data_IF_190926721178
#
_entry.id   IF_190926721178
#
_cell.length_a   1.000
_cell.length_b   1.000
_cell.length_c   1.000
_cell.angle_alpha   90.00
_cell.angle_beta   90.00
_cell.angle_gamma   90.00
#
_symmetry.space_group_name_H-M   'P 1'
#
loop_
_entity.id
_entity.type
_entity.pdbx_description
1 polymer ?
#
# COMPACT_ATOMS: atom_id res chain seq x y z
N UNK A 1 -13.69 -3.90 12.88
CA UNK A 1 -13.92 -2.64 12.96
C UNK A 1 -13.25 -1.81 11.68
N UNK A 2 -14.09 -1.65 10.91
CA UNK A 2 -13.86 -1.92 8.76
C UNK A 2 -13.28 0.11 8.89
N UNK A 3 -11.99 -0.16 8.58
CA UNK A 3 -11.20 1.40 8.17
C UNK A 3 -11.48 1.67 6.65
N UNK A 4 -12.96 2.66 6.37
CA UNK A 4 -13.56 2.65 5.36
C UNK A 4 -12.54 3.25 4.45
N UNK A 5 -11.37 2.99 3.64
CA UNK A 5 -10.61 3.90 2.76
C UNK A 5 -11.73 4.91 1.67
N UNK A 6 -11.83 6.42 2.12
CA UNK A 6 -12.55 7.38 1.49
C UNK A 6 -11.49 8.14 0.92
N UNK A 7 -10.95 8.08 -0.27
CA UNK A 7 -10.52 9.23 -1.06
C UNK A 7 -11.60 10.19 -1.72
N UNK A 8 -11.53 11.61 -1.23
CA UNK A 8 -12.48 12.01 -2.10
C UNK A 8 -11.61 12.95 -3.37
N UNK A 9 -12.41 12.09 -4.26
CA UNK A 9 -12.41 11.89 -6.22
C UNK A 9 -12.86 13.92 -6.10
N UNK A 10 -11.73 14.61 -6.45
CA UNK A 10 -11.43 16.07 -7.12
C UNK A 10 -11.04 15.61 -8.47
N UNK A 11 -11.26 15.25 -9.42
CA UNK A 11 -11.35 15.33 -10.78
C UNK A 11 -11.92 16.82 -11.03
N UNK A 12 -11.07 17.44 -12.09
CA UNK A 12 -11.17 18.50 -12.65
C UNK A 12 -9.73 18.61 -13.82
N UNK A 13 -10.22 18.15 -14.85
CA UNK A 13 -9.12 18.07 -15.89
C UNK A 13 -10.38 18.30 -17.21
N UNK A 14 -9.62 20.02 -17.90
CA UNK A 14 -10.21 20.39 -18.64
C UNK A 14 -10.48 19.49 -20.07
N UNK A 15 -11.74 18.92 -20.51
CA UNK A 15 -11.27 18.23 -21.94
C UNK A 15 -12.14 19.52 -22.51
N UNK A 16 -11.46 19.57 -23.62
CA UNK A 16 -11.57 20.24 -24.73
C UNK A 16 -11.39 20.11 -25.60
N UNK A 17 -11.81 20.51 -27.35
CA UNK A 17 -11.35 19.99 -28.14
C UNK A 17 -11.40 18.27 -28.79
N UNK A 18 -13.03 17.99 -28.80
CA UNK A 18 -13.65 17.01 -29.68
C UNK A 18 -14.70 17.46 -30.52
N UNK A 19 -14.63 17.77 -31.73
CA UNK A 19 -16.00 18.52 -32.80
C UNK A 19 -16.96 17.94 -32.92
N UNK A 20 -18.08 18.71 -32.44
CA UNK A 20 -19.67 18.55 -32.89
C UNK A 20 -19.59 17.86 -34.04
N UNK A 21 -20.93 16.96 -33.92
CA UNK A 21 -21.16 16.06 -34.93
C UNK A 21 -22.49 15.14 -34.43
N UNK A 22 -23.27 15.51 -35.17
CA UNK A 22 -24.77 14.47 -35.57
C UNK A 22 -25.80 14.15 -33.88
N UNK A 23 -26.82 15.00 -34.13
CA UNK A 23 -28.13 15.05 -32.97
C UNK A 23 -28.60 13.92 -33.56
N UNK A 24 -28.77 13.17 -32.34
CA UNK A 24 -29.85 11.91 -32.42
C UNK A 24 -31.41 12.30 -31.61
N UNK A 25 -32.34 12.52 -32.27
CA UNK A 25 -33.49 12.88 -32.01
C UNK A 25 -34.17 12.08 -31.28
N UNK A 26 -34.96 11.80 -29.69
CA UNK A 26 -35.23 11.29 -28.99
C UNK A 26 -37.09 11.33 -29.11
N UNK A 27 -37.82 10.74 -29.72
CA UNK A 27 -39.44 10.33 -30.01
C UNK A 27 -39.17 9.08 -30.58
N UNK A 28 -40.04 7.97 -29.68
CA UNK A 28 -40.62 6.65 -29.86
C UNK A 28 -39.30 5.68 -28.95
N UNK A 29 -39.50 5.14 -27.82
CA UNK A 29 -40.64 4.22 -28.03
C UNK A 29 -40.84 3.92 -26.32
N UNK A 30 -41.99 4.15 -26.06
CA UNK A 30 -42.64 4.02 -24.57
C UNK A 30 -43.70 3.02 -25.14
N UNK A 31 -43.26 1.78 -24.79
CA UNK A 31 -43.78 0.58 -25.35
C UNK A 31 -43.46 -0.92 -24.50
N UNK A 32 -43.54 -1.10 -23.33
CA UNK A 32 -43.60 -2.32 -23.00
C UNK A 32 -43.51 -2.34 -21.36
N UNK A 33 -44.87 -2.31 -20.54
CA UNK A 33 -44.94 -2.81 -19.18
C UNK A 33 -45.16 -4.25 -19.58
N UNK A 34 -44.40 -5.14 -19.01
CA UNK A 34 -44.85 -6.40 -19.13
C UNK A 34 -44.49 -6.71 -17.56
N UNK A 35 -45.84 -7.08 -17.18
CA UNK A 35 -46.50 -7.91 -15.92
C UNK A 35 -45.63 -9.05 -15.55
N UNK A 36 -44.76 -8.77 -14.52
CA UNK A 36 -44.53 -9.98 -14.08
C UNK A 36 -45.08 -10.35 -12.43
N UNK A 37 -46.19 -11.34 -12.69
CA UNK A 37 -46.71 -12.08 -10.93
C UNK A 37 -45.66 -13.38 -10.93
N UNK A 38 -45.43 -13.88 -10.10
CA UNK A 38 -45.34 -15.31 -9.75
C UNK A 38 -44.48 -15.92 -9.34
N UNK A 39 -43.61 -16.13 -8.52
CA UNK A 39 -42.25 -16.70 -7.98
C UNK A 39 -42.27 -17.13 -6.48
N UNK A 40 -42.97 -17.67 -5.82
CA UNK A 40 -43.48 -18.15 -4.81
C UNK A 40 -42.15 -19.70 -4.33
N UNK A 41 -41.04 -19.29 -4.08
CA UNK A 41 -40.06 -20.38 -3.82
C UNK A 41 -39.77 -20.99 -2.77
N UNK A 42 -40.47 -22.29 -2.17
CA UNK A 42 -40.04 -22.54 -0.21
C UNK A 42 -38.88 -22.74 -0.22
N UNK A 43 -38.00 -22.29 0.45
CA UNK A 43 -36.90 -22.36 1.05
C UNK A 43 -36.80 -24.13 1.53
N UNK A 44 -35.59 -24.80 1.04
CA UNK A 44 -35.88 -26.04 1.54
C UNK A 44 -34.40 -25.80 2.81
N UNK A 45 -34.85 -26.05 4.41
CA UNK A 45 -33.72 -27.19 5.03
C UNK A 45 -32.63 -27.53 5.02
N UNK A 46 -32.04 -26.09 5.91
CA UNK A 46 -30.45 -26.31 6.43
C UNK A 46 -30.13 -27.15 7.19
N UNK A 47 -29.10 -28.17 7.04
CA UNK A 47 -29.06 -28.90 8.19
C UNK A 47 -27.64 -28.83 8.67
N UNK A 48 -27.37 -27.95 9.53
CA UNK A 48 -26.60 -27.82 10.75
C UNK A 48 -26.61 -28.26 12.08
N UNK A 49 -27.31 -29.33 11.74
CA UNK A 49 -26.70 -30.59 13.00
C UNK A 49 -26.16 -31.73 12.91
N UNK A 50 -24.97 -32.26 13.03
CA UNK A 50 -24.23 -32.91 12.65
C UNK A 50 -22.94 -33.05 13.58
N UNK A 51 -23.49 -33.20 15.09
CA UNK A 51 -22.64 -33.65 15.96
C UNK A 51 -21.31 -32.56 16.12
N UNK A 52 -20.76 -31.95 17.76
CA UNK A 52 -21.44 -32.26 18.98
C UNK A 52 -21.02 -33.45 19.03
N UNK A 53 -20.39 -34.55 19.43
CA UNK A 53 -19.95 -35.82 20.19
C UNK A 53 -18.30 -36.43 20.07
N UNK A 54 -17.20 -35.63 20.59
CA UNK A 54 -15.81 -36.64 20.87
C UNK A 54 -15.01 -36.10 22.07
N UNK A 55 -15.88 -36.02 23.01
CA UNK A 55 -15.61 -35.74 24.37
C UNK A 55 -15.82 -37.13 24.86
N UNK A 56 -15.28 -37.73 25.59
CA UNK A 56 -15.21 -38.94 26.41
C UNK A 56 -14.60 -40.36 25.97
N UNK A 57 -13.07 -40.31 26.02
CA UNK A 57 -12.62 -42.06 25.74
C UNK A 57 -11.07 -41.27 25.79
N UNK A 58 -10.26 -41.48 27.02
CA UNK A 58 -8.87 -41.87 28.20
C UNK A 58 -8.39 -41.58 29.26
N UNK A 59 -9.27 -42.05 30.02
CA UNK A 59 -9.28 -41.57 31.62
C UNK A 59 -8.53 -43.51 32.06
N UNK A 60 -8.06 -43.61 31.75
CA UNK A 60 -7.73 -44.76 32.98
C UNK A 60 -5.81 -45.37 33.00
N UNK A 61 -4.54 -44.49 32.85
CA UNK A 61 -3.72 -44.71 33.26
C UNK A 61 -3.00 -44.03 34.39
N UNK A 62 -3.64 -44.47 34.79
CA UNK A 62 -2.60 -43.86 36.58
C UNK A 62 -2.17 -45.12 37.25
N UNK A 63 -0.79 -45.58 37.21
CA UNK A 63 0.24 -46.25 38.54
C UNK A 63 1.20 -46.46 37.69
N UNK A 64 2.79 -46.23 38.61
CA UNK A 64 3.66 -46.92 38.35
C UNK A 64 4.70 -46.18 37.61
N UNK A 65 5.32 -45.11 37.94
CA UNK A 65 7.15 -44.63 37.80
C UNK A 65 7.21 -43.41 38.27
N UNK A 66 7.65 -43.51 40.01
CA UNK A 66 8.30 -42.12 40.16
C UNK A 66 9.72 -42.42 39.33
N UNK A 67 10.38 -41.35 38.73
CA UNK A 67 11.48 -40.83 38.70
C UNK A 67 11.88 -39.65 39.04
N UNK A 68 12.51 -38.71 39.63
CA UNK A 68 12.88 -37.30 40.03
C UNK A 68 13.40 -36.72 38.37
N UNK A 69 12.66 -35.93 38.25
CA UNK A 69 13.14 -34.85 36.58
C UNK A 69 13.55 -33.77 37.59
N UNK A 70 15.02 -33.76 37.77
CA UNK A 70 15.32 -32.04 37.83
C UNK A 70 14.74 -31.24 36.71
N UNK A 71 14.34 -30.09 37.53
CA UNK A 71 13.57 -29.04 36.61
C UNK A 71 14.89 -28.54 36.55
N UNK A 72 15.51 -28.56 35.62
CA UNK A 72 16.67 -26.83 35.29
C UNK A 72 15.48 -25.95 34.98
N UNK A 73 15.41 -24.80 35.51
CA UNK A 73 14.48 -23.73 35.36
C UNK A 73 15.73 -23.08 34.24
N UNK A 74 14.37 -22.55 33.56
CA UNK A 74 15.16 -21.62 32.43
C UNK A 74 16.16 -20.42 33.16
N UNK A 75 17.41 -19.99 33.48
CA UNK A 75 17.69 -19.22 33.31
C UNK A 75 17.87 -18.30 33.04
N UNK A 76 17.09 -17.38 33.10
CA UNK A 76 17.11 -15.62 33.10
C UNK A 76 18.23 -15.75 32.70
N UNK A 77 19.01 -15.35 31.82
CA UNK A 77 20.28 -14.66 31.04
C UNK A 77 19.85 -13.16 31.19
N UNK A 78 20.79 -12.25 31.44
CA UNK A 78 20.72 -10.82 31.30
C UNK A 78 19.91 -10.00 29.75
N UNK A 79 18.96 -9.78 29.80
CA UNK A 79 18.87 -9.27 28.52
C UNK A 79 20.23 -8.94 27.74
N UNK A 80 20.23 -9.52 26.53
CA UNK A 80 21.59 -8.99 25.68
C UNK A 80 21.35 -7.45 25.47
N UNK A 81 22.58 -6.76 25.81
CA UNK A 81 22.54 -5.27 25.45
C UNK A 81 21.91 -5.01 23.78
N UNK A 82 21.44 -4.06 23.85
CA UNK A 82 21.17 -3.84 22.14
C UNK A 82 21.79 -3.79 21.45
N UNK A 83 22.20 -4.14 20.75
CA UNK A 83 22.89 -4.27 19.41
C UNK A 83 23.69 -2.84 18.96
N UNK A 84 25.08 -2.95 19.13
CA UNK A 84 25.13 -1.36 18.88
C UNK A 84 24.90 -0.46 17.54
N UNK A 85 23.97 0.59 17.51
CA UNK A 85 23.79 1.02 16.87
C UNK A 85 24.57 1.44 15.58
N UNK A 86 24.63 0.50 14.60
CA UNK A 86 25.51 0.63 13.51
C UNK A 86 25.02 1.71 12.38
N UNK A 87 25.63 3.24 12.91
CA UNK A 87 25.10 3.93 11.95
C UNK A 87 25.59 4.16 10.47
N UNK A 88 24.54 3.67 9.79
CA UNK A 88 24.72 3.62 8.08
C UNK A 88 24.60 4.91 7.68
N UNK A 89 24.98 5.09 6.95
CA UNK A 89 26.23 6.41 6.46
C UNK A 89 24.87 7.11 5.75
N UNK A 90 24.31 8.25 6.32
CA UNK A 90 23.09 8.77 5.72
C UNK A 90 22.71 8.51 4.29
N UNK A 91 23.75 8.45 3.26
CA UNK A 91 23.70 7.84 1.84
C UNK A 91 23.43 6.45 1.95
N UNK A 92 23.37 5.96 2.54
CA UNK A 92 22.72 4.43 2.85
C UNK A 92 21.04 4.62 3.17
N UNK A 93 20.77 4.80 3.90
CA UNK A 93 19.52 5.34 4.80
C UNK A 93 18.82 5.69 3.58
N UNK A 94 19.11 6.78 2.44
CA UNK A 94 18.58 7.33 1.47
C UNK A 94 18.56 6.24 0.42
N UNK A 95 18.92 5.13 0.26
CA UNK A 95 18.70 3.87 -1.10
C UNK A 95 17.98 2.69 -0.10
N UNK A 96 16.68 2.80 -0.84
CA UNK A 96 15.97 1.40 -0.07
C UNK A 96 15.88 0.28 -1.40
N UNK A 97 16.29 -0.83 -1.01
CA UNK A 97 15.96 -2.09 -1.73
C UNK A 97 15.17 -2.89 -2.05
N UNK A 98 13.94 -3.25 -2.62
CA UNK A 98 13.25 -4.24 -2.71
C UNK A 98 13.34 -5.34 -3.89
N UNK A 99 12.29 -6.50 -3.93
CA UNK A 99 13.03 -7.62 -4.88
C UNK A 99 12.24 -7.11 -6.13
N UNK A 100 11.71 -5.61 -6.23
CA UNK A 100 11.08 -5.41 -7.47
C UNK A 100 11.77 -3.93 -8.25
N UNK A 101 12.37 -3.03 -7.35
CA UNK A 101 12.81 -1.51 -7.26
C UNK A 101 13.91 -1.89 -6.26
N UNK A 102 14.95 -0.66 -6.81
CA UNK A 102 15.41 0.29 -6.07
C UNK A 102 14.97 1.79 -6.25
N UNK A 103 15.05 1.87 -4.99
CA UNK A 103 14.67 3.71 -4.46
C UNK A 103 15.72 4.33 -4.33
N UNK A 104 15.60 5.66 -4.28
CA UNK A 104 16.36 6.43 -3.90
C UNK A 104 15.46 8.08 -3.85
N UNK A 105 15.91 8.44 -2.31
CA UNK A 105 15.07 9.25 -1.68
C UNK A 105 15.95 10.64 -1.83
N UNK A 106 15.24 11.92 -2.57
CA UNK A 106 15.66 13.28 -2.10
C UNK A 106 15.71 13.21 -0.59
N UNK A 107 16.46 14.63 -0.52
CA UNK A 107 16.35 15.15 1.04
C UNK A 107 14.92 16.00 0.76
N UNK A 108 14.44 16.30 2.04
CA UNK A 108 13.20 17.17 2.42
C UNK A 108 13.46 18.25 1.96
N UNK A 109 12.62 18.76 0.93
CA UNK A 109 12.57 20.00 0.08
C UNK A 109 11.44 20.72 0.93
N UNK A 110 11.53 22.50 1.17
CA UNK A 110 10.35 23.15 1.38
C UNK A 110 10.02 24.36 0.10
N UNK A 111 8.86 24.11 -0.15
CA UNK A 111 8.48 25.01 -1.41
C UNK A 111 8.02 25.86 -0.50
N UNK A 112 7.49 26.95 -1.80
CA UNK A 112 6.92 28.32 -1.48
C UNK A 112 5.58 28.51 -0.58
N UNK A 113 4.64 27.80 -1.10
CA UNK A 113 3.63 27.47 -0.76
C UNK A 113 3.63 26.89 0.94
N UNK A 114 4.73 26.75 1.57
CA UNK A 114 5.28 25.98 3.19
C UNK A 114 4.74 24.64 3.21
N UNK A 115 4.85 24.30 2.23
CA UNK A 115 4.57 22.61 2.00
C UNK A 115 5.80 21.87 2.03
N UNK A 116 5.84 20.63 2.70
CA UNK A 116 7.19 19.99 2.22
C UNK A 116 7.15 19.42 1.02
N UNK A 117 7.68 18.78 -0.17
CA UNK A 117 8.09 17.90 -1.02
C UNK A 117 8.65 16.77 -0.86
N UNK A 118 8.22 15.43 -0.96
CA UNK A 118 9.69 14.19 -0.71
C UNK A 118 9.45 13.56 -2.13
N UNK A 119 10.80 13.55 -2.91
CA UNK A 119 10.81 12.93 -3.69
C UNK A 119 11.56 12.06 -3.53
N UNK A 120 11.23 10.76 -4.69
CA UNK A 120 11.89 10.02 -4.84
C UNK A 120 12.16 9.28 -6.06
N UNK A 121 12.69 8.51 -6.27
CA UNK A 121 13.63 8.42 -7.73
C UNK A 121 13.22 6.34 -7.47
N UNK A 122 12.15 6.06 -8.24
CA UNK A 122 11.51 4.56 -8.84
C UNK A 122 12.36 3.62 -9.25
N UNK A 123 13.05 2.74 -9.65
CA UNK A 123 13.88 2.19 -10.55
C UNK A 123 13.47 0.47 -10.68
N UNK A 124 12.54 0.25 -11.58
CA UNK A 124 12.38 -1.29 -11.16
C UNK A 124 12.83 -2.10 -11.92
N UNK A 125 13.02 -3.23 -11.15
CA UNK A 125 13.80 -4.86 -12.66
C UNK A 125 13.43 -4.86 -13.83
N UNK A 126 13.96 -4.95 -14.32
CA UNK A 126 13.91 -5.40 -16.12
C UNK A 126 12.55 -6.48 -15.97
N UNK A 127 11.56 -6.38 -16.99
CA UNK A 127 10.65 -7.06 -17.16
C UNK A 127 9.30 -6.54 -16.31
N UNK A 128 9.45 -5.77 -15.25
CA UNK A 128 8.62 -5.73 -14.18
C UNK A 128 7.92 -4.05 -14.33
N UNK A 129 7.00 -4.02 -14.16
CA UNK A 129 6.09 -2.67 -14.04
C UNK A 129 5.30 -2.44 -12.88
N UNK A 130 4.45 -1.31 -12.24
CA UNK A 130 3.96 -0.96 -11.01
C UNK A 130 2.37 -0.78 -11.73
N UNK A 131 1.11 -1.00 -11.12
CA UNK A 131 0.34 -0.66 -11.41
C UNK A 131 -0.28 0.59 -11.13
N UNK A 132 -0.89 2.02 -12.34
CA UNK A 132 -1.01 3.47 -11.59
C UNK A 132 -1.68 3.39 -10.99
N UNK A 133 -2.53 4.74 -10.56
CA UNK A 133 -3.49 4.36 -9.62
C UNK A 133 -5.09 4.77 -10.33
N UNK A 134 -5.85 4.12 -9.97
CA UNK A 134 -7.43 4.56 -10.76
C UNK A 134 -7.94 2.61 -10.98
N UNK A 135 -7.07 1.75 -11.00
CA UNK A 135 -7.16 0.55 -11.18
C UNK A 135 -8.05 -0.67 -10.12
N UNK A 136 -9.58 -0.58 -9.91
CA UNK A 136 -10.04 -1.20 -9.52
C UNK A 136 -9.87 -2.53 -8.86
N UNK A 137 -9.89 -3.05 -7.56
CA UNK A 137 -9.60 -4.20 -7.38
C UNK A 137 -7.56 -4.71 -7.05
N UNK A 138 -6.98 -3.52 -7.73
CA UNK A 138 -5.64 -3.49 -7.34
C UNK A 138 -4.83 -3.13 -6.69
N UNK A 139 -4.01 -2.99 -6.16
CA UNK A 139 -2.72 -2.03 -5.30
C UNK A 139 -1.87 -1.47 -6.19
N UNK A 140 -2.47 0.25 -6.57
CA UNK A 140 -1.39 0.49 -7.18
C UNK A 140 -0.48 1.55 -6.02
N UNK A 141 -0.25 2.14 -6.79
CA UNK A 141 1.71 2.94 -6.27
C UNK A 141 0.81 3.74 -4.60
N UNK A 142 0.89 3.98 -3.72
CA UNK A 142 0.45 5.07 -2.80
C UNK A 142 1.60 4.94 -1.67
N UNK A 143 1.65 6.13 -1.16
CA UNK A 143 2.41 6.34 -0.09
C UNK A 143 1.36 7.15 1.28
N UNK A 144 2.04 6.31 2.02
CA UNK A 144 1.05 6.67 3.73
C UNK A 144 1.95 6.16 4.46
N UNK A 145 1.51 7.52 5.58
CA UNK A 145 2.31 7.92 6.96
C UNK A 145 1.93 7.49 7.93
N UNK A 146 2.74 6.61 9.47
CA UNK A 146 1.93 6.53 10.39
C UNK A 146 0.93 7.40 11.28
N UNK A 147 0.08 6.69 12.36
CA UNK A 147 -0.65 7.69 12.36
C UNK A 147 0.13 8.95 13.51
N UNK A 148 1.16 8.34 14.11
CA UNK A 148 1.46 9.88 14.90
C UNK A 148 2.62 10.64 13.85
N UNK A 149 2.49 10.28 12.57
CA UNK A 149 3.23 11.77 12.03
C UNK A 149 3.60 12.77 12.16
N UNK A 150 4.26 12.95 12.13
CA UNK A 150 4.25 14.62 11.99
C UNK A 150 3.80 15.63 10.63
N UNK A 151 3.43 14.85 9.71
CA UNK A 151 3.28 15.24 8.39
C UNK A 151 2.01 14.60 7.77
N UNK A 152 0.87 15.42 7.16
CA UNK A 152 -0.32 15.04 6.38
C UNK A 152 -0.18 14.77 4.99
N UNK A 153 -0.27 13.58 4.26
CA UNK A 153 -0.42 12.93 2.87
C UNK A 153 -0.92 14.30 2.53
N UNK A 154 -0.06 15.03 1.51
CA UNK A 154 -1.42 15.89 0.50
C UNK A 154 -1.31 15.08 -0.99
N UNK A 155 -1.24 16.20 -2.14
CA UNK A 155 -1.28 15.61 -3.59
C UNK A 155 0.04 14.22 -3.78
N UNK A 156 -0.19 13.49 -4.44
CA UNK A 156 1.02 12.74 -5.05
C UNK A 156 1.00 13.08 -6.49
N UNK A 157 2.00 13.19 -6.76
CA UNK A 157 2.66 13.53 -8.39
C UNK A 157 2.98 12.01 -9.18
N UNK A 158 2.62 11.89 -9.36
CA UNK A 158 3.30 10.66 -10.81
C UNK A 158 3.76 11.35 -11.63
N UNK A 159 4.30 10.48 -12.80
CA UNK A 159 4.16 10.70 -14.44
C UNK A 159 3.22 10.47 -15.16
N UNK A 160 2.53 10.81 -16.24
CA UNK A 160 1.74 9.51 -16.95
C UNK A 160 2.19 8.52 -17.04
N UNK A 161 1.06 7.64 -16.98
CA UNK A 161 1.22 6.23 -16.92
C UNK A 161 0.93 5.44 -18.63
N UNK A 162 1.73 4.87 -18.75
CA UNK A 162 1.76 3.84 -20.41
C UNK A 162 1.05 2.74 -20.16
N UNK A 163 -0.60 2.84 -20.92
CA UNK A 163 -1.34 1.26 -21.02
C UNK A 163 -0.44 -0.13 -21.53
N UNK A 164 -0.43 -1.35 -20.96
CA UNK A 164 -0.10 -2.21 -21.41
C UNK A 164 -1.65 -3.02 -21.07
N UNK A 165 -1.24 -4.11 -22.03
CA UNK A 165 -2.29 -5.74 -22.38
C UNK A 165 -1.44 -6.92 -21.61
N UNK A 166 -2.02 -7.21 -20.64
CA UNK A 166 -1.56 -8.69 -19.90
C UNK A 166 -1.92 -9.69 -21.15
N UNK A 167 -1.15 -10.59 -21.61
CA UNK A 167 -1.01 -11.17 -23.12
C UNK A 167 -2.03 -12.80 -22.31
N UNK A 168 -1.86 -13.06 -21.20
CA UNK A 168 -3.05 -14.35 -20.72
C UNK A 168 -4.62 -14.01 -20.82
N UNK A 169 -4.69 -12.64 -20.07
CA UNK A 169 -5.93 -11.95 -19.61
C UNK A 169 -6.53 -11.17 -20.74
N UNK A 170 -6.07 -10.61 -21.65
CA UNK A 170 -6.59 -9.41 -22.06
C UNK A 170 -6.71 -8.14 -21.49
N UNK A 171 -6.39 -8.04 -20.29
CA UNK A 171 -6.98 -6.75 -19.75
C UNK A 171 -5.94 -5.59 -20.18
N UNK A 172 -6.74 -4.81 -19.38
CA UNK A 172 -6.14 -3.69 -20.15
C UNK A 172 -5.66 -2.28 -18.49
N UNK A 173 -4.71 -2.37 -18.30
CA UNK A 173 -3.93 -1.51 -17.18
C UNK A 173 -3.34 -0.40 -17.74
N UNK A 174 -3.23 0.84 -17.11
CA UNK A 174 -1.93 1.88 -17.23
C UNK A 174 -0.74 1.38 -15.96
N UNK A 175 0.19 1.26 -16.52
CA UNK A 175 1.76 0.83 -15.50
C UNK A 175 2.81 2.12 -15.37
N UNK A 176 3.65 1.75 -14.77
CA UNK A 176 4.76 2.65 -14.99
C UNK A 176 6.08 1.24 -15.13
N UNK A 177 7.06 1.73 -15.68
CA UNK A 177 8.13 1.05 -16.51
C UNK A 177 9.29 2.24 -16.44
N UNK A 178 10.70 1.11 -16.11
CA UNK A 178 11.81 1.78 -16.02
C UNK A 178 12.08 2.39 -14.72
N UNK A 179 12.82 3.83 -14.98
CA UNK A 179 13.22 4.44 -13.80
C UNK A 179 11.88 5.76 -14.11
N UNK A 180 10.98 5.92 -12.55
CA UNK A 180 10.55 7.63 -12.74
C UNK A 180 10.66 8.06 -11.18
N UNK A 181 10.17 9.32 -11.39
CA UNK A 181 10.13 9.91 -10.39
C UNK A 181 8.98 10.13 -9.58
N UNK A 182 8.66 9.88 -8.45
CA UNK A 182 7.23 10.19 -7.44
C UNK A 182 7.79 11.48 -6.65
N UNK A 183 6.78 12.50 -6.69
CA UNK A 183 6.36 13.37 -5.51
C UNK A 183 5.29 13.03 -4.40
N UNK A 184 5.62 12.91 -3.11
CA UNK A 184 4.77 13.37 -2.09
C UNK A 184 4.57 14.75 -2.00
N UNK A 185 3.16 15.76 -1.59
CA UNK A 185 3.42 16.95 -1.39
C UNK A 185 2.78 16.51 0.46
N UNK A 186 3.07 16.95 1.30
CA UNK A 186 3.11 17.12 2.34
C UNK A 186 2.51 18.21 3.30
N UNK A 187 1.81 18.53 4.31
CA UNK A 187 1.74 19.63 4.95
C UNK A 187 2.48 18.81 6.65
N UNK A 188 3.01 20.32 7.23
CA UNK A 188 3.41 19.89 8.67
C UNK A 188 2.33 20.29 9.93
N UNK A 189 1.95 19.16 10.53
CA UNK A 189 1.19 20.00 11.60
C UNK A 189 1.61 20.87 12.83
N UNK A 190 0.35 21.62 12.91
CA UNK A 190 0.80 22.89 13.42
C UNK A 190 1.75 23.40 14.74
N UNK A 191 1.80 22.07 15.17
CA UNK A 191 2.72 22.09 16.57
C UNK A 191 4.30 21.92 16.06
N UNK A 192 4.38 21.74 15.04
CA UNK A 192 5.96 21.44 14.30
C UNK A 192 6.21 22.13 13.34
N UNK A 193 7.23 23.26 13.93
CA UNK A 193 7.37 23.96 12.49
C UNK A 193 8.42 22.82 11.52
N UNK A 194 7.97 23.41 10.34
CA UNK A 194 8.82 22.64 9.45
C UNK A 194 10.71 22.39 9.37
N UNK A 195 11.21 23.74 9.91
CA UNK A 195 12.55 23.50 9.50
C UNK A 195 13.20 22.58 10.67
N UNK A 196 12.70 22.03 11.87
CA UNK A 196 12.63 20.80 12.69
C UNK A 196 11.97 19.76 12.69
N UNK A 197 11.59 19.53 11.20
CA UNK A 197 11.64 17.90 10.58
C UNK A 197 12.81 17.04 10.15
N UNK A 198 13.18 17.10 10.87
CA UNK A 198 14.65 16.21 10.49
C UNK A 198 14.84 14.71 10.01
N UNK A 199 13.16 13.46 10.16
CA UNK A 199 13.20 12.44 9.70
C UNK A 199 11.74 12.71 9.45
N UNK A 200 11.23 11.57 8.21
CA UNK A 200 9.52 11.29 8.14
C UNK A 200 9.91 10.22 7.39
N UNK A 201 9.04 9.73 8.31
CA UNK A 201 8.90 7.97 8.21
C UNK A 201 7.65 7.61 7.07
N UNK A 202 7.75 6.91 6.37
CA UNK A 202 6.82 6.77 5.49
C UNK A 202 6.27 5.27 5.00
N UNK A 203 5.76 4.79 4.31
CA UNK A 203 5.67 3.41 3.73
C UNK A 203 5.18 3.40 2.20
N UNK A 204 5.66 3.40 1.02
CA UNK A 204 5.00 3.11 0.36
C UNK A 204 4.71 1.79 0.07
N UNK A 205 3.23 1.52 -1.05
CA UNK A 205 2.37 0.49 -1.04
C UNK A 205 3.08 0.43 -2.72
N UNK A 206 2.88 -0.59 -3.17
CA UNK A 206 2.77 -0.86 -4.43
C UNK A 206 2.35 -2.52 -5.00
N UNK A 207 1.55 -2.72 -6.45
CA UNK A 207 1.92 -4.02 -7.20
C UNK A 207 3.09 -3.92 -7.94
N UNK A 208 3.55 -4.85 -8.32
CA UNK A 208 4.31 -5.31 -9.17
C UNK A 208 4.14 -6.04 -9.76
N UNK A 209 3.69 -6.45 -11.32
CA UNK A 209 3.58 -6.93 -12.29
C UNK A 209 4.28 -7.77 -13.46
N UNK A 210 4.64 -8.32 -13.85
CA UNK A 210 5.66 -9.01 -15.40
C UNK A 210 4.03 -9.09 -16.39
N UNK A 211 4.68 -9.37 -17.51
CA UNK A 211 4.26 -9.43 -18.62
C UNK A 211 2.53 -10.78 -18.66
N UNK A 212 2.78 -11.75 -17.58
CA UNK A 212 1.66 -12.18 -17.27
C UNK A 212 1.07 -11.83 -16.54
N UNK A 213 1.46 -11.84 -14.80
CA UNK A 213 0.91 -11.91 -13.51
C UNK A 213 1.56 -10.91 -12.55
N UNK A 214 0.15 -10.51 -11.71
CA UNK A 214 0.71 -9.23 -10.83
C UNK A 214 0.93 -10.25 -9.25
N UNK A 215 2.32 -9.49 -9.55
CA UNK A 215 2.54 -10.42 -7.64
C UNK A 215 1.91 -9.57 -6.16
N UNK A 216 2.12 -10.64 -5.55
CA UNK A 216 1.64 -10.51 -3.83
C UNK A 216 1.90 -8.76 -4.00
N UNK A 217 1.52 -7.92 -3.53
CA UNK A 217 1.29 -6.21 -2.93
C UNK A 217 2.65 -5.99 -2.00
N UNK A 218 3.84 -5.32 -2.46
CA UNK A 218 4.64 -4.88 -1.28
C UNK A 218 4.44 -3.72 -0.92
N UNK A 219 5.26 -3.71 0.62
CA UNK A 219 5.57 -2.43 1.57
C UNK A 219 6.70 -2.22 1.91
N UNK A 220 7.14 -0.96 1.31
CA UNK A 220 8.65 -0.98 1.70
C UNK A 220 8.56 0.06 2.31
N UNK A 221 9.51 0.18 3.66
CA UNK A 221 9.52 1.25 4.60
C UNK A 221 10.12 2.51 3.95
N UNK A 222 10.60 3.82 4.51
CA UNK A 222 10.63 5.01 3.66
C UNK A 222 10.95 6.12 4.93
N UNK A 223 12.07 6.53 5.06
CA UNK A 223 12.52 7.70 5.63
C UNK A 223 13.03 8.97 4.96
N UNK A 224 12.62 9.85 4.53
CA UNK A 224 13.39 11.00 4.48
C UNK A 224 14.02 11.81 5.65
N UNK A 225 14.94 12.64 5.09
CA UNK A 225 15.62 13.25 5.65
C UNK A 225 16.45 14.48 5.23
N UNK A 226 15.89 15.45 6.34
CA UNK A 226 16.66 16.60 5.92
C UNK A 226 18.49 16.73 5.56
N UNK A 227 18.55 17.94 4.39
CA UNK A 227 19.86 17.87 4.44
C UNK A 227 20.29 18.34 5.74
N UNK A 228 21.56 17.95 6.05
CA UNK A 228 22.32 18.33 6.74
C UNK A 228 23.11 19.20 6.74
N UNK A 229 23.52 20.84 6.97
CA UNK A 229 24.52 21.81 6.52
C UNK A 229 25.42 20.97 6.68
N UNK A 230 26.72 20.75 5.29
CA UNK A 230 27.91 20.28 5.28
C UNK A 230 28.67 21.01 6.23
N UNK A 231 28.84 20.39 7.43
CA UNK A 231 29.45 21.61 8.15
C UNK A 231 31.21 21.57 7.87
N UNK A 232 31.38 22.67 7.53
CA UNK A 232 32.42 23.29 6.65
C UNK A 232 33.39 23.18 7.59
N UNK A 233 34.50 22.53 7.25
CA UNK A 233 35.45 21.98 7.90
C UNK A 233 36.56 23.15 8.10
N UNK A 234 36.73 23.54 8.74
CA UNK A 234 37.23 24.80 9.26
C UNK A 234 38.77 24.03 9.78
#
# INVERSE_FOLDING_TARGET
MDAKWLYPISQNWPLSAMSAGDTIDPRTDASMKGRYQGGRTRSPNAPWRVFAEMSLLLLCAALVSGLASVQVGPRDGPPAPPSPSSSRPLSDERRVRSSFADIELAPIETRSDGTLALRLSVRLRAGVHILAPGQRGYYPLSISFPEKSPVQAGRLELPTPEPHVFTLTGERFLVYRGTFPVTQHVTVSSDTRPRRLARIPALLRYQACDDRVCFKPQTVELVWTAERPREERR
#
